data_IF_126690825687
#
_entry.id   IF_126690825687
#
_cell.length_a   1.000
_cell.length_b   1.000
_cell.length_c   1.000
_cell.angle_alpha   90.00
_cell.angle_beta   90.00
_cell.angle_gamma   90.00
#
_symmetry.space_group_name_H-M   'P 1'
#
loop_
_entity.id
_entity.type
_entity.pdbx_description
1 polymer ?
#
# COMPACT_ATOMS: atom_id res chain seq x y z
N UNK A 1 63.38 5.24 -61.42
CA UNK A 1 61.99 6.04 -60.65
C UNK A 1 60.98 5.55 -62.10
N UNK A 2 59.92 5.32 -62.02
CA UNK A 2 59.04 4.94 -63.42
C UNK A 2 58.72 6.15 -63.91
N UNK A 3 58.59 5.94 -65.02
CA UNK A 3 58.07 7.69 -65.75
C UNK A 3 56.49 7.62 -66.16
N UNK A 4 56.02 8.61 -65.95
CA UNK A 4 54.56 8.86 -66.40
C UNK A 4 53.86 7.95 -66.96
N UNK A 5 54.46 7.51 -68.56
CA UNK A 5 53.39 6.62 -69.04
C UNK A 5 54.02 4.95 -68.44
N UNK A 6 55.03 4.82 -67.88
CA UNK A 6 54.70 3.59 -67.23
C UNK A 6 54.02 2.95 -65.94
N UNK A 7 53.29 4.22 -65.10
CA UNK A 7 52.56 4.16 -64.14
C UNK A 7 51.24 4.29 -65.01
N UNK A 8 50.74 4.79 -65.67
CA UNK A 8 49.59 4.46 -66.78
C UNK A 8 50.18 3.14 -67.17
N UNK A 9 50.59 2.46 -68.04
CA UNK A 9 50.24 1.25 -68.93
C UNK A 9 50.22 0.23 -67.34
N UNK A 10 50.87 0.59 -66.08
CA UNK A 10 50.66 -0.28 -64.71
C UNK A 10 49.65 0.04 -64.35
N UNK A 11 48.96 0.95 -64.67
CA UNK A 11 47.29 0.52 -64.02
C UNK A 11 47.77 1.78 -62.65
N UNK A 12 48.46 2.48 -62.23
CA UNK A 12 48.97 2.69 -60.97
C UNK A 12 48.02 4.41 -60.65
N UNK A 13 46.96 4.41 -60.15
CA UNK A 13 46.36 5.68 -59.68
C UNK A 13 47.10 5.76 -58.22
N UNK A 14 47.93 7.29 -58.37
CA UNK A 14 47.93 7.87 -56.89
C UNK A 14 46.67 8.76 -56.26
N UNK A 15 46.21 8.65 -55.38
CA UNK A 15 45.56 9.30 -54.62
C UNK A 15 45.62 9.72 -53.62
N UNK A 16 45.71 11.22 -52.94
CA UNK A 16 45.88 12.09 -51.92
C UNK A 16 45.08 11.03 -50.57
N UNK A 17 45.30 11.29 -49.71
CA UNK A 17 44.98 10.54 -48.44
C UNK A 17 43.97 11.98 -47.90
N UNK A 18 42.56 11.65 -47.85
CA UNK A 18 41.59 12.64 -47.48
C UNK A 18 40.85 12.13 -46.30
N UNK A 19 40.95 12.94 -45.63
CA UNK A 19 39.69 12.51 -43.68
C UNK A 19 38.29 12.97 -44.18
N UNK A 20 37.39 12.08 -44.31
CA UNK A 20 36.23 11.75 -44.73
C UNK A 20 35.62 11.20 -43.65
N UNK A 21 34.37 12.37 -43.13
CA UNK A 21 33.16 11.77 -42.15
C UNK A 21 32.45 10.90 -42.87
N UNK A 22 32.68 9.25 -42.16
CA UNK A 22 31.93 8.00 -42.47
C UNK A 22 30.65 7.96 -41.55
N UNK A 23 30.03 8.42 -42.13
CA UNK A 23 28.49 7.81 -40.92
C UNK A 23 28.03 6.55 -41.13
N UNK A 24 27.54 5.30 -39.90
CA UNK A 24 27.15 4.48 -39.89
C UNK A 24 25.81 4.67 -39.48
N UNK A 25 24.75 4.07 -40.11
CA UNK A 25 23.44 3.86 -39.51
C UNK A 25 23.34 2.67 -38.69
N UNK A 26 23.50 2.80 -37.19
CA UNK A 26 23.14 1.84 -36.53
C UNK A 26 21.59 1.95 -36.34
N UNK A 27 21.18 0.86 -36.52
CA UNK A 27 19.88 -0.02 -36.33
C UNK A 27 19.76 -0.42 -34.55
N UNK A 28 19.29 -0.12 -33.67
CA UNK A 28 18.85 -0.51 -32.65
C UNK A 28 17.52 -1.07 -32.00
N UNK A 29 17.13 -2.04 -32.16
CA UNK A 29 15.70 -2.64 -31.40
C UNK A 29 15.98 -1.90 -29.89
N UNK A 30 14.53 -1.75 -29.36
CA UNK A 30 14.47 -1.35 -28.08
C UNK A 30 13.02 -1.67 -27.84
N UNK A 31 12.28 -1.82 -26.73
CA UNK A 31 11.36 -1.87 -25.93
C UNK A 31 11.51 -0.39 -25.10
N UNK A 32 9.93 0.10 -25.50
CA UNK A 32 9.49 1.27 -24.45
C UNK A 32 9.21 0.56 -23.05
N UNK A 33 9.47 0.94 -22.27
CA UNK A 33 9.20 0.45 -20.67
C UNK A 33 8.72 1.34 -19.80
N UNK A 34 9.31 1.34 -18.74
CA UNK A 34 8.35 2.27 -17.26
C UNK A 34 9.75 2.00 -16.34
N UNK A 35 10.22 3.63 -16.06
CA UNK A 35 11.04 3.16 -14.82
C UNK A 35 10.65 2.66 -13.54
N UNK A 36 11.66 1.70 -12.99
CA UNK A 36 11.13 0.76 -11.85
C UNK A 36 10.35 2.06 -10.51
N UNK A 37 10.94 3.17 -10.69
CA UNK A 37 10.49 4.41 -9.21
C UNK A 37 9.14 4.46 -9.91
N UNK A 38 8.44 4.20 -11.01
CA UNK A 38 7.27 4.45 -11.32
C UNK A 38 6.45 3.80 -11.66
N UNK A 39 6.56 2.38 -11.21
CA UNK A 39 5.51 1.05 -11.49
C UNK A 39 4.99 1.17 -9.91
N UNK A 40 3.83 1.28 -9.49
CA UNK A 40 2.93 0.96 -8.08
C UNK A 40 2.35 -0.25 -8.24
N UNK A 41 2.66 -1.33 -7.30
CA UNK A 41 2.24 -2.46 -7.02
C UNK A 41 1.03 -2.28 -6.00
N UNK A 42 -0.57 -2.30 -6.26
CA UNK A 42 -0.85 -2.31 -5.60
C UNK A 42 -1.70 -3.56 -4.58
N UNK A 43 -1.49 -3.66 -3.39
CA UNK A 43 -1.44 -4.61 -2.64
C UNK A 43 -2.48 -4.37 -1.41
N UNK A 44 -3.68 -5.36 -0.96
CA UNK A 44 -4.18 -5.21 0.07
C UNK A 44 -3.97 -6.17 1.34
N UNK A 45 -3.48 -5.70 2.27
CA UNK A 45 -3.40 -6.04 3.79
C UNK A 45 -4.20 -7.51 4.09
N UNK A 46 -5.18 -7.71 3.99
CA UNK A 46 -5.97 -8.64 4.24
C UNK A 46 -6.41 -9.86 3.10
N UNK A 47 -5.99 -9.12 1.63
CA UNK A 47 -6.55 -9.93 0.66
C UNK A 47 -7.87 -9.84 0.65
N UNK A 48 -8.59 -11.00 0.19
CA UNK A 48 -10.44 -11.12 -0.21
C UNK A 48 -10.16 -11.36 -1.60
N UNK A 49 -11.62 -11.93 -2.03
CA UNK A 49 -11.87 -12.50 -3.55
C UNK A 49 -12.58 -11.00 -4.30
N UNK A 50 -12.11 -11.05 -5.41
CA UNK A 50 -12.46 -9.53 -6.19
C UNK A 50 -13.61 -10.30 -6.85
N UNK A 51 -14.58 -8.82 -6.04
CA UNK A 51 -16.10 -8.73 -6.23
C UNK A 51 -16.31 -8.62 -7.95
N UNK A 52 -15.61 -7.42 -8.11
CA UNK A 52 -15.40 -6.69 -9.58
C UNK A 52 -14.45 -5.85 -9.62
N UNK A 53 -14.14 -5.64 -10.66
CA UNK A 53 -12.97 -4.73 -11.25
C UNK A 53 -13.42 -3.84 -12.44
N UNK A 54 -13.24 -3.17 -12.82
CA UNK A 54 -13.26 -2.30 -14.15
C UNK A 54 -12.40 -1.60 -14.47
N UNK A 55 -11.20 -2.67 -14.00
CA UNK A 55 -9.82 -2.34 -15.13
C UNK A 55 -9.77 -2.93 -16.27
N UNK A 56 -9.26 -2.68 -16.99
CA UNK A 56 -8.49 -3.01 -18.39
C UNK A 56 -7.35 -3.24 -18.49
N UNK A 57 -6.20 -4.26 -19.13
CA UNK A 57 -4.85 -3.43 -19.60
C UNK A 57 -5.00 -2.23 -20.71
N UNK A 58 -4.23 -1.09 -19.99
CA UNK A 58 -4.44 0.15 -20.71
C UNK A 58 -4.93 1.24 -20.36
N UNK A 59 -6.13 0.95 -18.77
CA UNK A 59 -6.64 1.76 -18.38
C UNK A 59 -6.19 2.88 -17.82
N UNK A 60 -6.62 3.93 -18.43
CA UNK A 60 -6.00 5.25 -17.31
C UNK A 60 -6.54 5.34 -16.04
N UNK A 61 -6.27 5.46 -14.83
CA UNK A 61 -6.59 5.50 -13.50
C UNK A 61 -6.08 6.72 -12.66
N UNK A 62 -7.19 7.40 -12.06
CA UNK A 62 -6.75 8.75 -11.27
C UNK A 62 -6.20 8.76 -10.06
N UNK A 63 -5.86 8.94 -9.38
CA UNK A 63 -5.84 8.87 -7.97
C UNK A 63 -7.17 9.00 -6.87
N UNK A 64 -7.26 8.00 -6.63
CA UNK A 64 -8.75 8.08 -5.72
C UNK A 64 -10.00 7.40 -6.76
N UNK A 65 -9.48 6.77 -7.30
CA UNK A 65 -10.32 6.02 -8.60
C UNK A 65 -10.88 4.47 -7.86
N UNK A 66 -11.50 4.20 -7.50
CA UNK A 66 -11.98 2.49 -7.19
C UNK A 66 -11.88 1.76 -8.41
N UNK A 67 -10.76 1.05 -8.14
CA UNK A 67 -10.21 0.50 -9.31
C UNK A 67 -10.41 -1.13 -8.92
N UNK A 68 -11.07 -1.64 -7.79
CA UNK A 68 -11.95 -3.03 -7.60
C UNK A 68 -12.54 -2.92 -6.29
N UNK A 69 -13.88 -3.68 -6.65
CA UNK A 69 -13.87 -3.89 -4.76
C UNK A 69 -13.55 -5.47 -4.68
N UNK A 70 -13.54 -5.05 -3.46
CA UNK A 70 -13.03 -7.07 -2.76
C UNK A 70 -14.27 -7.01 -1.74
N UNK A 71 -14.44 -8.56 -1.63
CA UNK A 71 -15.50 -9.36 -0.72
C UNK A 71 -14.35 -10.51 0.47
N UNK A 72 -14.45 -10.06 1.27
CA UNK A 72 -14.10 -11.27 2.52
C UNK A 72 -15.19 -11.00 3.82
N UNK A 73 -15.27 -12.11 4.34
CA UNK A 73 -15.74 -12.36 5.57
C UNK A 73 -15.20 -11.91 6.57
N UNK A 74 -13.50 -12.07 6.59
CA UNK A 74 -12.86 -11.28 7.66
C UNK A 74 -13.03 -10.02 7.82
N UNK A 75 -13.52 -9.08 6.94
CA UNK A 75 -13.90 -7.42 6.93
C UNK A 75 -15.03 -7.70 8.12
N UNK A 76 -16.30 -8.58 7.44
CA UNK A 76 -17.29 -8.61 8.42
C UNK A 76 -17.14 -8.75 10.05
N UNK A 77 -15.96 -9.84 10.21
CA UNK A 77 -15.42 -10.29 11.24
C UNK A 77 -14.77 -9.01 12.48
N UNK A 78 -14.21 -8.33 11.57
CA UNK A 78 -13.16 -7.47 11.67
C UNK A 78 -14.16 -6.38 12.50
N UNK A 79 -15.10 -5.75 11.74
CA UNK A 79 -16.03 -4.58 12.45
C UNK A 79 -16.97 -5.39 13.11
N UNK A 80 -17.27 -6.07 13.52
CA UNK A 80 -18.12 -7.36 14.50
C UNK A 80 -17.48 -7.06 15.43
N UNK A 81 -16.11 -7.76 16.35
CA UNK A 81 -15.02 -7.65 16.56
C UNK A 81 -14.95 -6.21 17.37
N UNK A 82 -14.80 -5.05 16.48
CA UNK A 82 -14.81 -4.02 17.24
C UNK A 82 -16.11 -3.15 17.80
N UNK A 83 -17.13 -3.38 16.98
CA UNK A 83 -18.67 -3.14 17.79
C UNK A 83 -18.41 -3.80 18.97
N UNK A 84 -18.19 -4.90 19.64
CA UNK A 84 -18.03 -5.67 20.61
C UNK A 84 -17.36 -5.01 21.64
N UNK A 85 -15.81 -5.05 20.83
CA UNK A 85 -15.23 -4.03 21.69
C UNK A 85 -15.61 -2.84 22.82
N UNK A 86 -16.51 -2.21 21.80
CA UNK A 86 -16.82 -0.79 21.50
C UNK A 86 -17.83 -0.81 22.89
N UNK A 87 -18.62 -2.01 22.87
CA UNK A 87 -19.80 -1.78 24.09
C UNK A 87 -19.33 -2.44 25.32
N UNK A 88 -17.76 -3.35 25.16
CA UNK A 88 -17.13 -4.33 26.30
C UNK A 88 -16.33 -3.32 27.00
N UNK A 89 -15.70 -1.79 26.57
CA UNK A 89 -14.77 -1.05 27.08
C UNK A 89 -15.75 0.55 27.77
N UNK A 90 -17.38 0.37 27.55
CA UNK A 90 -18.05 1.41 27.58
C UNK A 90 -18.30 0.63 28.99
N UNK A 91 -18.44 -0.64 29.29
CA UNK A 91 -19.20 -1.48 30.32
C UNK A 91 -17.96 -1.29 31.01
N UNK A 92 -16.83 -1.92 30.99
CA UNK A 92 -15.58 -1.78 31.87
C UNK A 92 -15.07 -0.70 32.23
N UNK A 93 -15.67 0.75 31.55
CA UNK A 93 -15.49 1.66 32.53
C UNK A 93 -16.25 2.54 33.40
N UNK A 94 -17.69 1.74 32.92
CA UNK A 94 -18.83 2.43 34.34
C UNK A 94 -17.99 1.87 35.35
N UNK A 95 -17.75 0.30 35.45
CA UNK A 95 -17.14 -0.61 36.27
C UNK A 95 -15.82 0.46 36.96
N UNK A 96 -15.00 0.86 36.42
CA UNK A 96 -13.89 1.49 37.03
C UNK A 96 -14.10 2.42 37.77
N UNK A 97 -14.99 3.61 37.27
CA UNK A 97 -15.49 4.42 38.05
C UNK A 97 -16.37 4.43 38.77
N UNK A 98 -16.94 3.41 39.47
CA UNK A 98 -17.89 2.54 40.44
C UNK A 98 -16.79 2.49 41.08
N UNK A 99 -15.94 1.30 40.97
CA UNK A 99 -14.72 0.85 42.31
C UNK A 99 -14.08 2.07 42.60
N UNK A 100 -13.62 2.74 41.65
CA UNK A 100 -12.76 4.51 41.71
C UNK A 100 -13.35 5.46 43.36
N UNK A 101 -14.43 5.25 42.84
CA UNK A 101 -15.65 5.51 44.35
C UNK A 101 -15.66 5.61 45.37
N UNK A 102 -15.61 3.77 45.19
CA UNK A 102 -15.91 2.35 46.33
C UNK A 102 -14.80 2.67 47.16
N UNK A 103 -13.61 3.04 46.22
CA UNK A 103 -11.85 2.86 47.37
C UNK A 103 -11.57 4.16 47.91
N UNK A 104 -12.26 5.10 47.05
CA UNK A 104 -11.75 6.47 47.66
C UNK A 104 -13.12 6.67 49.14
N UNK A 105 -13.98 6.09 49.32
CA UNK A 105 -14.77 5.83 50.38
C UNK A 105 -14.50 4.76 51.17
N UNK A 106 -13.22 4.36 51.13
CA UNK A 106 -12.63 3.35 51.55
C UNK A 106 -13.83 1.72 51.58
N UNK A 107 -14.89 1.87 50.56
CA UNK A 107 -15.80 0.55 51.04
C UNK A 107 -15.43 -0.86 50.19
N UNK A 108 -14.52 0.02 48.99
CA UNK A 108 -14.06 -1.26 48.11
C UNK A 108 -12.18 -1.28 48.87
N UNK A 109 -11.69 -2.75 48.37
CA UNK A 109 -10.32 -3.08 48.81
C UNK A 109 -9.44 -2.76 47.42
N UNK A 110 -8.17 -2.27 47.65
CA UNK A 110 -7.16 -1.96 46.84
C UNK A 110 -7.36 -2.93 45.29
N UNK A 111 -6.75 -4.08 45.65
CA UNK A 111 -7.62 -4.99 44.76
C UNK A 111 -8.20 -5.12 44.02
N UNK A 112 -9.30 -4.73 43.92
CA UNK A 112 -10.78 -4.61 43.23
C UNK A 112 -10.47 -3.90 42.47
N UNK A 113 -10.16 -2.62 43.20
CA UNK A 113 -9.72 -1.12 42.08
C UNK A 113 -8.66 -1.61 40.96
N UNK A 114 -7.68 -2.15 41.50
CA UNK A 114 -6.65 -2.42 40.56
C UNK A 114 -6.84 -3.32 39.25
N UNK A 115 -7.85 -4.37 39.66
CA UNK A 115 -8.48 -5.01 38.37
C UNK A 115 -9.17 -4.87 37.66
N UNK A 116 -10.11 -3.89 38.24
CA UNK A 116 -10.95 -3.10 37.47
C UNK A 116 -10.49 -1.38 36.47
N UNK A 117 -9.33 -0.99 36.87
CA UNK A 117 -8.14 -0.65 36.30
C UNK A 117 -7.48 -0.87 35.18
N UNK A 118 -7.39 -2.48 35.75
CA UNK A 118 -6.80 -3.19 34.64
C UNK A 118 -7.70 -3.68 33.86
N UNK A 119 -9.07 -4.17 33.80
CA UNK A 119 -9.66 -4.06 32.74
C UNK A 119 -9.98 -3.26 31.94
N UNK A 120 -10.07 -2.16 32.08
CA UNK A 120 -10.14 -0.68 31.74
C UNK A 120 -9.26 -0.44 30.98
N UNK A 121 -7.85 -0.95 31.16
CA UNK A 121 -6.81 0.10 30.60
C UNK A 121 -6.64 -1.44 28.64
N UNK A 122 -7.16 -2.54 29.20
CA UNK A 122 -6.73 -3.63 28.24
C UNK A 122 -8.09 -3.54 27.84
N UNK A 123 -8.97 -3.39 28.03
CA UNK A 123 -10.61 -2.96 26.89
C UNK A 123 -10.11 -1.54 26.03
N UNK A 124 -9.61 -0.55 26.39
CA UNK A 124 -8.46 0.69 25.57
C UNK A 124 -8.11 0.18 24.75
N UNK A 125 -6.81 -0.84 25.24
CA UNK A 125 -5.78 -0.99 23.86
C UNK A 125 -6.28 -1.84 22.82
N UNK A 126 -7.55 -3.01 23.64
CA UNK A 126 -7.70 -3.86 22.21
C UNK A 126 -8.96 -3.00 21.39
N UNK A 127 -9.79 -1.88 21.69
CA UNK A 127 -9.97 -1.14 20.76
C UNK A 127 -9.58 -0.63 20.38
N UNK A 128 -8.61 0.24 20.26
CA UNK A 128 -7.61 1.44 19.47
C UNK A 128 -6.61 0.01 18.41
N UNK A 129 -6.08 -0.96 19.06
CA UNK A 129 -6.07 -1.87 17.86
C UNK A 129 -6.59 -2.27 16.76
N UNK A 130 -7.87 -2.60 17.31
CA UNK A 130 -8.90 -3.21 16.24
C UNK A 130 -9.45 -1.40 15.30
N UNK A 131 -9.42 -0.25 15.61
CA UNK A 131 -9.33 0.79 15.10
C UNK A 131 -8.68 0.91 14.01
N UNK A 132 -7.38 0.99 14.44
CA UNK A 132 -5.98 0.79 13.49
C UNK A 132 -5.98 -0.28 12.55
N UNK A 133 -6.56 -1.20 12.92
CA UNK A 133 -6.94 -2.30 11.75
C UNK A 133 -8.07 -2.31 11.04
N UNK A 134 -8.87 -1.35 11.20
CA UNK A 134 -10.11 -0.82 10.22
C UNK A 134 -9.67 0.34 9.70
N UNK A 135 -8.55 1.22 9.88
CA UNK A 135 -8.17 2.04 9.24
C UNK A 135 -7.19 1.85 8.12
N UNK A 136 -6.55 0.77 8.57
CA UNK A 136 -5.53 -0.21 7.63
C UNK A 136 -5.89 -0.61 6.30
N UNK A 137 -7.39 -1.13 5.79
CA UNK A 137 -8.49 -1.13 5.34
C UNK A 137 -9.00 0.04 5.03
N UNK A 138 -8.81 0.98 5.52
CA UNK A 138 -9.60 2.29 4.70
C UNK A 138 -11.21 2.38 5.05
N UNK A 139 -11.46 1.74 6.10
CA UNK A 139 -12.75 1.98 6.91
C UNK A 139 -12.65 3.01 8.02
N UNK A 140 -13.82 3.83 7.64
CA UNK A 140 -13.66 5.04 9.20
C UNK A 140 -14.34 4.38 10.38
N UNK A 141 -13.55 3.65 11.23
CA UNK A 141 -14.35 3.16 12.32
C UNK A 141 -15.59 4.07 13.19
N UNK A 142 -15.79 5.48 13.21
CA UNK A 142 -16.82 6.49 13.62
C UNK A 142 -17.70 5.82 12.56
N UNK A 143 -17.97 5.55 11.34
CA UNK A 143 -19.22 5.14 10.96
C UNK A 143 -19.75 4.24 10.93
N UNK A 144 -19.08 2.74 11.76
CA UNK A 144 -19.79 1.91 12.16
C UNK A 144 -20.73 1.66 12.98
N UNK A 145 -21.68 0.90 12.92
CA UNK A 145 -23.31 0.40 13.77
C UNK A 145 -23.67 -0.44 13.79
N UNK A 146 -23.71 -1.15 14.22
CA UNK A 146 -24.68 -2.32 14.38
C UNK A 146 -25.41 -2.57 13.13
N UNK A 147 -26.40 -1.69 12.55
CA UNK A 147 -27.38 -1.42 11.27
C UNK A 147 -26.49 -1.54 9.99
N UNK A 148 -25.06 -1.16 9.76
CA UNK A 148 -24.59 -1.27 8.57
C UNK A 148 -23.25 -2.11 8.81
N UNK A 149 -23.34 -3.25 9.24
CA UNK A 149 -22.22 -4.26 9.17
C UNK A 149 -22.48 -4.72 7.67
#
# INVERSE_FOLDING_TARGET
MLSDAQSENAGINFCRIEEKEVSTILKLNGKVDVPPQNLISVSIPMGGYLKSTNLLPGSLVKQGQEIATLEDQKYIQLQQDYLIAKVKLNTVEKQFFRQQELNQSKAASDKVFQMAEADYQNAQINLKALEENLRLIGLNPSNLNASNL
#
